data_IF_328393010381
#
_entry.id   IF_328393010381
#
_cell.length_a   1.000
_cell.length_b   1.000
_cell.length_c   1.000
_cell.angle_alpha   90.00
_cell.angle_beta   90.00
_cell.angle_gamma   90.00
#
_symmetry.space_group_name_H-M   'P 1'
#
loop_
_entity.id
_entity.type
_entity.pdbx_description
1 polymer ?
#
# COMPACT_ATOMS: atom_id res chain seq x y z
N UNK A 1 18.89 -0.17 -1.30
CA UNK A 1 18.86 -1.63 -2.22
C UNK A 1 17.66 -2.29 -1.22
N UNK A 2 16.73 -3.31 -2.05
CA UNK A 2 16.12 -3.72 -1.55
C UNK A 2 16.48 -5.23 -1.02
N UNK A 3 16.47 -6.27 -0.36
CA UNK A 3 16.67 -7.39 0.34
C UNK A 3 15.69 -8.21 1.22
N UNK A 4 15.75 -9.40 1.08
CA UNK A 4 14.77 -10.64 2.06
C UNK A 4 14.92 -9.65 3.06
N UNK A 5 13.60 -9.46 4.36
CA UNK A 5 13.74 -9.47 5.79
C UNK A 5 13.88 -8.20 5.98
N UNK A 6 14.60 -7.52 4.88
CA UNK A 6 14.32 -5.93 5.31
C UNK A 6 13.03 -5.30 5.75
N UNK A 7 12.83 -4.52 6.99
CA UNK A 7 11.97 -3.93 7.62
C UNK A 7 11.23 -2.65 6.42
N UNK A 8 10.31 -2.20 6.39
CA UNK A 8 9.47 -0.78 5.60
C UNK A 8 9.06 0.03 6.57
N UNK A 9 9.35 0.94 6.47
CA UNK A 9 7.76 2.29 7.17
C UNK A 9 6.89 2.18 7.08
N UNK A 10 6.08 1.99 8.00
CA UNK A 10 4.47 1.97 7.66
C UNK A 10 3.88 3.36 7.26
N UNK A 11 4.38 4.16 6.70
CA UNK A 11 3.93 5.65 6.83
C UNK A 11 4.31 6.16 5.57
N UNK A 12 6.11 5.39 5.32
CA UNK A 12 6.68 6.26 4.14
C UNK A 12 7.41 5.38 3.13
N UNK A 13 6.70 4.34 2.77
CA UNK A 13 6.63 3.00 1.77
C UNK A 13 5.19 2.73 1.54
N UNK A 14 5.18 2.51 0.22
CA UNK A 14 4.11 1.84 -0.41
C UNK A 14 3.47 0.37 -0.04
N UNK A 15 4.25 0.03 0.65
CA UNK A 15 3.99 -1.67 1.01
C UNK A 15 3.16 -1.40 2.33
N UNK A 16 4.22 -0.35 3.29
CA UNK A 16 3.62 0.18 4.33
C UNK A 16 2.61 0.70 4.89
N UNK A 17 2.24 1.35 3.95
CA UNK A 17 0.97 2.33 4.04
C UNK A 17 -0.31 1.29 3.39
N UNK A 18 0.08 0.55 2.67
CA UNK A 18 -0.90 -0.38 1.70
C UNK A 18 -0.97 -1.51 3.01
N UNK A 19 -0.52 -2.06 3.73
CA UNK A 19 -0.82 -3.27 4.78
C UNK A 19 -1.35 -2.23 6.55
N UNK A 20 -0.68 -0.96 6.40
CA UNK A 20 -1.87 -0.34 7.07
C UNK A 20 -2.88 0.14 7.02
N UNK A 21 -3.03 0.68 6.21
CA UNK A 21 -4.32 0.98 5.83
C UNK A 21 -5.68 -0.26 5.77
N UNK A 22 -5.09 -1.20 5.41
CA UNK A 22 -5.80 -2.40 6.18
C UNK A 22 -5.98 -3.11 7.35
N UNK A 23 -5.16 -2.17 8.02
CA UNK A 23 -5.27 -2.94 9.54
C UNK A 23 -7.13 -2.42 10.24
N UNK A 24 -7.07 -3.12 11.14
CA UNK A 24 -8.57 -2.64 12.22
C UNK A 24 -8.29 -0.91 12.56
N UNK A 25 -9.16 -0.41 13.46
CA UNK A 25 -8.70 1.19 13.26
C UNK A 25 -8.11 1.13 14.81
N UNK A 26 -8.18 0.85 15.05
CA UNK A 26 -7.67 0.58 17.11
C UNK A 26 -6.29 0.15 16.66
N UNK A 27 -5.94 -0.59 15.88
CA UNK A 27 -4.58 -1.25 15.19
C UNK A 27 -3.68 -0.30 14.24
N UNK A 28 -4.55 0.57 13.60
CA UNK A 28 -4.47 1.87 13.03
C UNK A 28 -3.39 3.11 14.06
N UNK A 29 -4.85 3.28 14.72
CA UNK A 29 -4.11 4.42 15.81
C UNK A 29 -3.53 3.77 16.79
N UNK A 30 -3.12 3.04 17.74
CA UNK A 30 -1.72 2.54 18.33
C UNK A 30 -0.64 2.44 17.61
N UNK A 31 -0.76 2.04 16.67
CA UNK A 31 0.70 2.07 15.63
C UNK A 31 0.94 3.79 15.33
N UNK A 32 -0.27 4.32 14.91
CA UNK A 32 0.22 5.85 14.24
C UNK A 32 0.24 6.68 15.95
N UNK A 33 -0.10 6.44 16.76
CA UNK A 33 0.13 6.87 18.19
C UNK A 33 1.82 7.02 18.92
N UNK A 34 2.08 6.05 18.43
CA UNK A 34 3.61 5.07 18.38
C UNK A 34 4.67 5.68 17.31
N UNK A 35 4.34 6.37 16.60
CA UNK A 35 5.23 6.58 15.14
C UNK A 35 6.15 7.62 16.16
N UNK A 36 7.30 7.26 15.93
CA UNK A 36 8.13 8.93 15.92
C UNK A 36 8.72 9.15 14.33
N UNK A 37 8.10 10.67 14.34
CA UNK A 37 7.84 10.88 13.07
C UNK A 37 9.33 11.97 12.07
N UNK A 38 9.43 11.30 11.24
CA UNK A 38 11.12 11.54 10.80
C UNK A 38 11.07 12.25 9.46
N UNK A 39 11.25 13.17 9.15
CA UNK A 39 11.24 13.83 7.69
C UNK A 39 12.37 13.38 6.42
N UNK A 40 11.92 12.17 5.82
CA UNK A 40 13.15 12.35 5.06
C UNK A 40 12.85 13.14 3.82
N UNK A 41 12.19 12.83 3.40
CA UNK A 41 11.80 14.13 2.08
C UNK A 41 10.77 14.83 2.16
N UNK A 42 10.64 16.62 1.07
CA UNK A 42 9.72 17.27 1.39
C UNK A 42 7.82 16.65 0.87
N UNK A 43 8.41 14.89 0.71
CA UNK A 43 6.78 14.62 0.65
C UNK A 43 6.49 13.23 1.66
N UNK A 44 7.26 13.51 2.45
CA UNK A 44 7.06 12.85 3.92
C UNK A 44 5.91 13.03 4.95
N UNK A 45 4.56 12.27 4.76
CA UNK A 45 4.06 12.66 5.75
C UNK A 45 4.20 12.86 7.09
N UNK A 46 4.56 14.11 7.97
CA UNK A 46 4.51 13.76 9.07
C UNK A 46 3.44 13.84 10.63
N UNK A 47 2.58 13.80 9.88
CA UNK A 47 0.88 14.23 11.15
C UNK A 47 0.60 12.63 10.73
N UNK A 48 -0.38 12.49 12.16
CA UNK A 48 -1.08 11.50 12.26
C UNK A 48 -2.42 11.89 11.37
N UNK A 49 -3.14 12.87 11.06
CA UNK A 49 -4.19 13.32 10.76
C UNK A 49 -3.93 13.09 8.87
N UNK A 50 -2.92 13.82 8.48
CA UNK A 50 -2.43 13.43 6.92
C UNK A 50 -2.31 11.82 6.54
N UNK A 51 -1.67 11.11 7.80
CA UNK A 51 -1.70 9.64 7.20
C UNK A 51 -2.81 8.64 7.56
N UNK A 52 -4.08 9.26 8.62
CA UNK A 52 -5.23 8.73 8.30
C UNK A 52 -6.26 8.82 7.07
N UNK A 53 -5.87 10.13 6.48
CA UNK A 53 -6.39 10.68 5.30
C UNK A 53 -6.09 10.15 4.39
N UNK A 54 -4.64 9.67 3.69
CA UNK A 54 -4.16 8.99 2.91
C UNK A 54 -4.61 7.28 3.13
N UNK A 55 -4.39 6.72 4.61
CA UNK A 55 -4.66 5.15 4.62
C UNK A 55 -6.30 4.96 4.01
N UNK A 56 -7.62 5.75 4.24
CA UNK A 56 -8.63 6.01 4.02
C UNK A 56 -8.84 6.00 2.55
N UNK A 57 -7.69 7.08 1.71
CA UNK A 57 -7.64 7.20 0.38
C UNK A 57 -7.19 5.85 -0.25
N UNK A 58 -6.47 5.13 0.45
CA UNK A 58 -6.02 4.37 0.11
C UNK A 58 -6.91 2.69 0.10
N UNK A 59 -7.74 2.96 1.49
CA UNK A 59 -8.71 1.59 1.35
C UNK A 59 -9.72 2.22 0.14
N UNK A 60 -10.71 3.38 -0.15
CA UNK A 60 -11.17 4.15 -1.11
C UNK A 60 -10.78 3.24 -2.36
N UNK A 61 -9.77 3.77 -2.88
CA UNK A 61 -9.00 3.28 -4.61
C UNK A 61 -8.53 1.44 -4.08
N UNK A 62 -8.03 0.84 -3.09
CA UNK A 62 -7.77 -0.67 -3.39
C UNK A 62 -6.36 -0.18 -3.35
N UNK A 63 -5.63 0.73 -3.51
CA UNK A 63 -3.59 0.53 -3.30
C UNK A 63 -3.06 1.84 -2.92
N UNK A 64 -2.25 1.80 -2.79
CA UNK A 64 -1.14 2.68 -2.34
C UNK A 64 -0.28 2.99 -3.19
N UNK A 65 0.57 4.76 -3.00
CA UNK A 65 1.68 5.64 -3.64
C UNK A 65 2.60 5.80 -3.03
N UNK A 66 3.69 5.29 -3.00
CA UNK A 66 4.95 5.85 -2.49
C UNK A 66 5.31 7.27 -2.80
N UNK A 67 4.77 8.29 -2.82
CA UNK A 67 5.37 9.57 -3.49
C UNK A 67 6.80 10.41 -3.57
N UNK A 68 7.53 9.10 -3.07
CA UNK A 68 8.98 9.32 -2.59
C UNK A 68 9.16 9.92 -1.05
N UNK A 69 8.28 9.50 -0.29
CA UNK A 69 8.31 9.89 1.28
C UNK A 69 10.13 9.51 1.97
N UNK A 70 10.18 8.05 1.79
CA UNK A 70 11.68 7.78 2.07
C UNK A 70 12.40 7.96 1.20
N UNK A 71 12.22 7.77 0.33
CA UNK A 71 13.45 8.26 -1.18
C UNK A 71 13.15 9.51 -2.14
N UNK A 72 13.66 10.58 -2.26
CA UNK A 72 13.10 11.63 -3.49
C UNK A 72 12.77 11.16 -4.41
N UNK A 73 14.00 10.05 -4.93
CA UNK A 73 13.72 9.64 -6.28
C UNK A 73 12.86 8.67 -6.83
N UNK A 74 12.30 7.59 -5.51
CA UNK A 74 12.06 6.08 -5.41
C UNK A 74 10.61 6.24 -5.63
N UNK A 75 9.74 5.54 -6.16
CA UNK A 75 8.34 5.67 -6.42
C UNK A 75 8.01 4.29 -6.38
N UNK A 76 6.76 4.15 -5.73
CA UNK A 76 6.23 2.81 -6.06
C UNK A 76 4.48 2.69 -5.92
N UNK A 77 4.01 1.83 -6.31
CA UNK A 77 2.72 1.57 -6.40
C UNK A 77 2.60 0.06 -5.45
N UNK A 78 1.92 0.04 -4.70
CA UNK A 78 1.40 -0.68 -4.16
C UNK A 78 0.16 -1.60 -4.19
N UNK A 79 -0.22 -2.88 -4.15
CA UNK A 79 -1.77 -3.72 -4.19
C UNK A 79 -1.66 -4.70 -2.84
N UNK A 80 -3.20 -4.57 -1.62
CA UNK A 80 -2.99 -5.85 -1.18
C UNK A 80 -3.05 -6.95 -2.02
N UNK A 81 -3.00 -8.13 -0.89
CA UNK A 81 -3.35 -9.57 -1.23
C UNK A 81 -4.03 -10.21 -0.01
N UNK A 82 -4.95 -11.04 -0.79
CA UNK A 82 -6.29 -11.59 0.64
C UNK A 82 -6.09 -12.80 0.30
N UNK A 83 -6.43 -13.76 1.56
CA UNK A 83 -6.51 -14.74 1.91
C UNK A 83 -8.11 -15.51 1.77
N UNK A 84 -8.36 -16.78 1.39
CA UNK A 84 -9.61 -17.17 1.34
C UNK A 84 -10.73 -16.87 2.53
N UNK A 85 -10.17 -15.94 3.45
CA UNK A 85 -11.26 -15.59 4.42
C UNK A 85 -11.60 -14.08 3.98
N UNK A 86 -11.14 -13.42 3.07
CA UNK A 86 -10.98 -11.83 2.82
C UNK A 86 -10.02 -11.32 3.66
N UNK A 87 -9.07 -11.79 4.53
CA UNK A 87 -8.49 -10.94 4.96
C UNK A 87 -6.83 -10.75 4.47
N UNK A 88 -6.55 -9.24 4.60
CA UNK A 88 -5.35 -8.78 4.54
C UNK A 88 -4.45 -9.86 4.68
N UNK A 89 -3.13 -10.70 4.02
CA UNK A 89 -2.34 -11.54 4.28
C UNK A 89 -0.63 -10.93 3.75
N UNK A 90 -0.60 -10.10 2.60
CA UNK A 90 0.45 -9.54 2.13
C UNK A 90 -0.05 -8.16 1.37
N UNK A 91 1.20 -7.77 0.61
CA UNK A 91 1.12 -6.49 -0.13
C UNK A 91 2.08 -6.92 -0.87
N UNK A 92 1.84 -6.56 -2.71
CA UNK A 92 2.62 -6.41 -3.51
C UNK A 92 3.00 -5.44 -3.99
N UNK A 93 4.14 -4.99 -4.47
CA UNK A 93 4.60 -3.54 -5.25
C UNK A 93 5.76 -3.29 -6.89
N UNK A 94 5.27 -2.33 -7.62
CA UNK A 94 6.03 -1.85 -8.66
C UNK A 94 6.86 -1.06 -8.12
N UNK A 95 8.38 -0.79 -8.03
CA UNK A 95 9.46 -0.14 -7.44
C UNK A 95 9.75 0.65 -8.98
N UNK A 96 10.01 1.64 -9.23
CA UNK A 96 10.89 3.00 -10.37
C UNK A 96 11.01 4.12 -9.43
N UNK A 97 11.79 4.90 -10.61
CA UNK A 97 12.16 6.01 -10.27
C UNK A 97 11.11 6.77 -10.91
N UNK A 98 10.87 8.40 -10.23
CA UNK A 98 10.22 9.20 -10.50
C UNK A 98 10.06 9.27 -12.09
N UNK A 99 10.65 8.94 -12.66
CA UNK A 99 10.43 8.85 -14.59
C UNK A 99 9.42 8.12 -14.94
N UNK A 100 9.87 6.80 -14.15
CA UNK A 100 8.78 5.69 -14.34
C UNK A 100 7.70 5.50 -13.92
N UNK A 101 7.57 5.92 -12.53
CA UNK A 101 6.35 5.63 -11.99
C UNK A 101 6.20 7.23 -11.67
N UNK A 102 5.67 8.07 -12.56
CA UNK A 102 4.69 9.75 -12.28
C UNK A 102 3.29 9.83 -12.23
N UNK A 103 2.40 10.88 -11.99
CA UNK A 103 1.06 10.51 -12.47
C UNK A 103 0.88 10.34 -13.41
N UNK A 104 1.19 10.35 -14.89
CA UNK A 104 0.54 9.80 -15.78
C UNK A 104 0.45 8.40 -15.77
N UNK A 105 1.46 7.52 -15.38
CA UNK A 105 1.40 6.23 -15.34
C UNK A 105 1.35 5.50 -14.50
N UNK A 106 0.92 6.28 -12.59
CA UNK A 106 1.03 6.09 -11.68
C UNK A 106 -0.10 4.94 -11.81
N UNK A 107 -1.57 5.32 -12.34
CA UNK A 107 -2.99 4.69 -11.95
C UNK A 107 -3.24 3.52 -13.34
N UNK A 108 -2.18 3.36 -14.35
CA UNK A 108 -1.94 2.05 -14.82
C UNK A 108 -1.16 1.43 -14.60
N UNK A 109 -0.29 1.66 -14.08
CA UNK A 109 0.69 0.71 -12.79
C UNK A 109 0.05 0.13 -11.81
N UNK A 110 -0.91 0.70 -11.34
CA UNK A 110 -1.63 0.39 -10.33
C UNK A 110 -2.80 -0.40 -10.65
N UNK A 111 -3.34 -0.70 -12.03
CA UNK A 111 -4.02 -1.50 -12.23
C UNK A 111 -3.36 -2.44 -12.70
N UNK A 112 -2.25 -3.08 -12.89
CA UNK A 112 -1.54 -4.01 -13.49
C UNK A 112 -1.25 -4.50 -12.00
N UNK A 113 -0.46 -3.60 -10.82
CA UNK A 113 -0.35 -4.28 -9.49
C UNK A 113 -1.32 -4.84 -9.11
N UNK A 114 -2.68 -4.37 -9.09
CA UNK A 114 -4.14 -5.01 -8.61
C UNK A 114 -4.33 -5.94 -8.98
N UNK A 115 -3.96 -6.53 -10.65
CA UNK A 115 -3.94 -7.43 -11.51
C UNK A 115 -3.71 -8.78 -10.66
N UNK A 116 -2.37 -8.34 -10.67
CA UNK A 116 -0.95 -9.52 -10.07
C UNK A 116 -1.76 -9.72 -8.85
N UNK A 117 -1.86 -8.95 -7.81
CA UNK A 117 -2.57 -9.48 -6.26
C UNK A 117 -3.55 -10.08 -5.92
N UNK A 118 -4.78 -9.81 -7.17
CA UNK A 118 -6.12 -10.52 -7.10
C UNK A 118 -5.54 -11.92 -8.02
N UNK A 119 -4.63 -11.94 -8.66
CA UNK A 119 -4.48 -13.57 -9.09
C UNK A 119 -3.05 -14.35 -8.25
N UNK A 120 -2.28 -13.47 -7.47
CA UNK A 120 -1.91 -14.12 -6.35
C UNK A 120 -3.14 -14.70 -5.05
N UNK A 121 -4.00 -13.42 -4.92
CA UNK A 121 -5.29 -14.02 -3.72
C UNK A 121 -5.91 -15.30 -4.36
N UNK A 122 -6.47 -15.33 -5.48
CA UNK A 122 -6.61 -16.20 -6.18
C UNK A 122 -6.16 -17.42 -5.97
N UNK A 123 -4.84 -17.65 -5.71
CA UNK A 123 -4.42 -18.34 -5.92
C UNK A 123 -4.55 -19.00 -4.11
N UNK A 124 -4.07 -18.20 -3.32
CA UNK A 124 -4.59 -18.22 -1.67
C UNK A 124 -6.04 -18.59 -1.67
N UNK A 125 -6.74 -18.79 -2.63
CA UNK A 125 -8.36 -19.23 -2.27
C UNK A 125 -9.41 -17.90 -2.29
N UNK A 126 -8.80 -16.92 -2.28
CA UNK A 126 -9.84 -15.35 -1.81
C UNK A 126 -10.58 -15.66 -3.48
N UNK A 127 -12.08 -15.52 -3.17
CA UNK A 127 -13.09 -15.35 -3.98
C UNK A 127 -12.94 -13.78 -4.18
N UNK A 128 -13.70 -13.52 -5.80
CA UNK A 128 -14.29 -11.84 -5.39
C UNK A 128 -15.81 -11.60 -4.86
N UNK A 129 -15.73 -10.79 -4.05
CA UNK A 129 -16.91 -10.37 -3.46
C UNK A 129 -17.90 -10.30 -4.42
N UNK A 130 -17.36 -10.08 -6.16
CA UNK A 130 -18.42 -9.88 -6.86
C UNK A 130 -18.35 -11.48 -7.35
N UNK A 131 -17.90 -12.49 -7.53
CA UNK A 131 -17.97 -13.84 -7.66
C UNK A 131 -18.70 -14.49 -7.09
N UNK A 132 -19.01 -14.30 -5.78
CA UNK A 132 -20.00 -14.49 -4.85
C UNK A 132 -21.28 -14.10 -4.96
N UNK A 133 -21.76 -13.02 -5.48
CA UNK A 133 -23.18 -12.42 -6.10
C UNK A 133 -23.67 -13.30 -7.04
N UNK A 134 -22.81 -13.71 -8.34
CA UNK A 134 -23.05 -14.38 -9.33
C UNK A 134 -23.60 -16.01 -8.84
N UNK A 135 -23.60 -16.63 -7.97
CA UNK A 135 -23.72 -18.26 -7.64
C UNK A 135 -24.87 -18.28 -7.26
#
# INVERSE_FOLDING_TARGET
RSHEGKSLSLYRSGIGKCLLAWQPAAVQQSIIEGLVWEQATPTTITHPQQLHEELARIRRQGWSYDNGEDYADVRCVAAPVFNANNELTAAISVVGTRLQINEEYRDYLAGKAIACARDISRLLGWKSPFDLQAS
#
